data_IF_999467519734
#
_entry.id   IF_999467519734
#
_cell.length_a   1.000
_cell.length_b   1.000
_cell.length_c   1.000
_cell.angle_alpha   90.00
_cell.angle_beta   90.00
_cell.angle_gamma   90.00
#
_symmetry.space_group_name_H-M   'P 1'
#
loop_
_entity.id
_entity.type
_entity.pdbx_description
1 polymer ?
#
# COMPACT_ATOMS: atom_id res chain seq x y z
N UNK A 1 -67.36 18.55 29.42
CA UNK A 1 -66.79 17.81 27.99
C UNK A 1 -65.66 16.90 28.53
N UNK A 2 -65.36 15.96 28.56
CA UNK A 2 -64.81 14.92 28.68
C UNK A 2 -63.21 15.41 28.51
N UNK A 3 -62.55 15.84 28.99
CA UNK A 3 -61.19 16.00 29.16
C UNK A 3 -60.43 14.27 29.53
N UNK A 4 -61.05 13.45 30.38
CA UNK A 4 -60.28 12.28 30.77
C UNK A 4 -60.23 11.57 29.74
N UNK A 5 -61.25 11.50 28.86
CA UNK A 5 -60.92 10.63 27.32
C UNK A 5 -59.92 10.67 25.94
N UNK A 6 -59.07 12.08 26.39
CA UNK A 6 -58.30 11.82 25.23
C UNK A 6 -56.43 11.97 26.07
N UNK A 7 -56.85 11.75 27.01
CA UNK A 7 -55.38 11.71 28.48
C UNK A 7 -54.97 9.85 28.07
N UNK A 8 -55.74 8.66 28.05
CA UNK A 8 -55.03 7.61 27.66
C UNK A 8 -54.89 7.44 25.93
N UNK A 9 -55.73 8.22 24.85
CA UNK A 9 -55.16 8.45 23.91
C UNK A 9 -53.67 8.86 23.75
N UNK A 10 -53.58 10.01 24.04
CA UNK A 10 -51.85 10.88 23.88
C UNK A 10 -50.83 9.87 24.91
N UNK A 11 -51.44 8.97 25.84
CA UNK A 11 -50.22 8.26 26.58
C UNK A 11 -49.82 6.96 25.44
N UNK A 12 -51.05 6.54 24.68
CA UNK A 12 -50.79 5.66 23.93
C UNK A 12 -50.26 5.66 22.45
N UNK A 13 -50.48 6.87 22.15
CA UNK A 13 -49.92 7.34 21.21
C UNK A 13 -48.02 7.52 21.05
N UNK A 14 -48.14 8.31 22.46
CA UNK A 14 -46.79 8.60 23.05
C UNK A 14 -45.75 7.79 23.15
N UNK A 15 -46.45 6.80 23.50
CA UNK A 15 -45.75 5.29 23.78
C UNK A 15 -45.31 4.18 22.39
N UNK A 16 -46.19 4.61 21.62
CA UNK A 16 -46.23 4.15 20.00
C UNK A 16 -44.62 5.02 19.54
N UNK A 17 -45.28 6.31 19.77
CA UNK A 17 -43.95 7.20 19.05
C UNK A 17 -42.75 6.74 19.85
N UNK A 18 -42.45 6.32 20.68
CA UNK A 18 -41.03 5.97 21.52
C UNK A 18 -40.77 4.84 21.21
N UNK A 19 -41.49 3.77 21.18
CA UNK A 19 -41.44 2.64 20.39
C UNK A 19 -40.84 2.72 18.76
N UNK A 20 -41.63 3.44 17.85
CA UNK A 20 -41.17 3.80 16.51
C UNK A 20 -39.70 4.37 16.55
N UNK A 21 -38.86 5.38 17.38
CA UNK A 21 -37.97 5.64 17.39
C UNK A 21 -37.28 5.34 17.74
N UNK A 22 -37.14 4.17 19.15
CA UNK A 22 -36.22 3.01 19.39
C UNK A 22 -35.89 1.92 17.93
N UNK A 23 -37.07 1.77 17.71
CA UNK A 23 -37.00 0.86 16.58
C UNK A 23 -36.43 1.54 15.40
N UNK A 24 -36.68 2.53 15.09
CA UNK A 24 -35.85 3.26 14.52
C UNK A 24 -33.87 3.34 14.56
N UNK A 25 -33.80 3.68 15.69
CA UNK A 25 -32.93 3.89 16.29
C UNK A 25 -31.77 2.18 16.36
N UNK A 26 -32.47 1.25 16.25
CA UNK A 26 -31.78 -0.08 16.70
C UNK A 26 -31.65 -0.17 15.05
N UNK A 27 -32.26 -0.21 14.28
CA UNK A 27 -32.53 -0.55 13.52
C UNK A 27 -31.17 -0.11 12.26
N UNK A 28 -30.85 1.78 12.58
CA UNK A 28 -29.99 2.40 12.03
C UNK A 28 -28.14 1.79 12.36
N UNK A 29 -28.68 1.45 14.22
CA UNK A 29 -27.23 1.08 14.49
C UNK A 29 -26.93 -0.02 13.57
N UNK A 30 -28.03 -1.32 13.41
CA UNK A 30 -27.34 -2.48 12.75
C UNK A 30 -27.31 -1.86 11.31
N UNK A 31 -27.86 -1.20 10.52
CA UNK A 31 -27.12 -1.17 9.17
C UNK A 31 -25.82 -0.48 9.09
N UNK A 32 -25.14 0.07 10.34
CA UNK A 32 -24.44 0.64 10.69
C UNK A 32 -23.29 0.10 10.95
N UNK A 33 -23.05 -0.93 11.48
CA UNK A 33 -22.87 -2.13 11.87
C UNK A 33 -22.41 -3.42 10.96
N UNK A 34 -23.13 -3.33 9.86
CA UNK A 34 -23.80 -4.42 8.30
C UNK A 34 -22.38 -3.75 7.55
N UNK A 35 -22.56 -2.69 7.20
CA UNK A 35 -21.90 -1.41 6.19
C UNK A 35 -20.42 -1.77 6.68
N UNK A 36 -19.92 -1.67 8.03
CA UNK A 36 -18.52 -1.42 8.51
C UNK A 36 -18.04 -2.79 8.55
N UNK A 37 -18.60 -3.99 8.70
CA UNK A 37 -18.56 -5.69 8.61
C UNK A 37 -18.18 -5.63 7.15
N UNK A 38 -18.93 -5.09 6.12
CA UNK A 38 -19.07 -5.37 4.32
C UNK A 38 -17.73 -4.29 3.99
N UNK A 39 -17.55 -3.22 4.68
CA UNK A 39 -16.42 -2.45 4.45
C UNK A 39 -15.20 -3.18 4.34
N UNK A 40 -15.17 -3.73 5.72
CA UNK A 40 -13.82 -4.53 6.22
C UNK A 40 -13.78 -5.73 5.10
N UNK A 41 -14.89 -6.46 5.01
CA UNK A 41 -14.53 -7.13 4.37
C UNK A 41 -14.35 -7.37 2.78
N UNK A 42 -14.69 -6.47 2.58
CA UNK A 42 -14.38 -5.65 1.32
C UNK A 42 -13.01 -5.28 0.69
N UNK A 43 -12.16 -4.91 2.29
CA UNK A 43 -11.21 -4.42 1.93
C UNK A 43 -9.97 -5.17 2.39
N UNK A 44 -10.76 -6.52 2.94
CA UNK A 44 -9.46 -7.93 3.20
C UNK A 44 -9.89 -8.53 1.71
N UNK A 45 -10.98 -8.62 0.93
CA UNK A 45 -10.68 -9.02 -0.63
C UNK A 45 -10.30 -8.75 -0.97
N UNK A 46 -9.96 -6.93 -1.09
CA UNK A 46 -9.12 -6.71 -2.17
C UNK A 46 -7.58 -6.58 -2.01
N UNK A 47 -6.90 -7.02 -0.36
CA UNK A 47 -5.87 -7.48 0.16
C UNK A 47 -5.92 -9.06 -0.17
N UNK A 48 -6.53 -9.81 -0.40
CA UNK A 48 -6.61 -10.97 -0.86
C UNK A 48 -6.71 -11.50 -2.12
N UNK A 49 -7.30 -10.74 -3.39
CA UNK A 49 -7.68 -10.69 -4.30
C UNK A 49 -6.16 -10.52 -5.24
N UNK A 50 -5.59 -9.54 -4.45
CA UNK A 50 -4.26 -9.00 -5.35
C UNK A 50 -2.56 -9.96 -4.94
N UNK A 51 -2.73 -10.77 -4.39
CA UNK A 51 -1.47 -11.37 -4.30
C UNK A 51 -2.04 -12.91 -3.31
N UNK A 52 -2.35 -14.10 -3.69
CA UNK A 52 -2.01 -15.43 -3.23
C UNK A 52 -1.08 -16.07 -4.62
N UNK A 53 -0.40 -15.10 -5.50
CA UNK A 53 0.61 -15.66 -6.15
C UNK A 53 1.52 -15.22 -5.34
N UNK A 54 2.85 -16.50 -5.01
CA UNK A 54 3.84 -16.34 -4.37
C UNK A 54 4.62 -15.42 -4.73
N UNK A 55 4.84 -14.45 -4.27
CA UNK A 55 5.88 -13.38 -4.56
C UNK A 55 7.48 -14.26 -4.86
N UNK A 56 7.65 -14.21 -6.23
CA UNK A 56 8.97 -14.98 -6.90
C UNK A 56 9.64 -14.15 -6.62
N UNK A 57 10.87 -14.34 -6.09
CA UNK A 57 12.69 -13.32 -6.84
C UNK A 57 12.81 -13.72 -7.65
N UNK A 58 13.76 -13.47 -8.22
CA UNK A 58 14.44 -13.89 -9.48
C UNK A 58 15.40 -13.29 -8.98
N UNK A 59 16.71 -14.06 -9.60
CA UNK A 59 18.24 -13.51 -9.57
C UNK A 59 18.55 -11.90 -10.78
N UNK A 60 19.14 -11.07 -10.46
CA UNK A 60 19.27 -10.03 -11.51
C UNK A 60 19.71 -10.70 -13.03
N UNK A 61 18.67 -10.26 -13.89
CA UNK A 61 19.25 -11.01 -14.92
C UNK A 61 20.43 -10.42 -15.54
N UNK A 62 20.60 -8.76 -15.29
CA UNK A 62 22.13 -8.46 -16.17
C UNK A 62 22.59 -7.20 -14.95
N UNK A 63 24.35 -7.46 -14.41
CA UNK A 63 24.19 -6.19 -13.82
C UNK A 63 25.14 -5.40 -14.32
N UNK A 64 25.54 -4.13 -14.92
CA UNK A 64 26.76 -3.60 -15.34
C UNK A 64 26.91 -2.07 -14.22
N UNK A 65 27.59 -2.68 -13.32
CA UNK A 65 28.20 -1.76 -12.41
C UNK A 65 28.81 -0.43 -12.30
N UNK A 66 29.36 -0.51 -13.68
CA UNK A 66 29.99 0.95 -15.11
C UNK A 66 29.66 1.77 -15.08
N UNK A 67 28.43 1.21 -15.57
CA UNK A 67 26.70 1.74 -15.84
C UNK A 67 26.15 2.62 -14.93
N UNK A 68 26.39 2.02 -13.77
CA UNK A 68 25.36 1.88 -12.15
C UNK A 68 23.98 1.52 -12.55
N UNK A 69 23.59 0.22 -12.91
CA UNK A 69 22.57 0.32 -13.83
C UNK A 69 22.49 -1.63 -13.56
N UNK A 70 21.47 -2.46 -13.16
CA UNK A 70 20.90 -3.78 -13.52
C UNK A 70 19.75 -3.95 -13.17
N UNK A 71 19.20 -4.85 -14.43
CA UNK A 71 18.04 -5.54 -15.18
C UNK A 71 17.61 -6.86 -14.00
N UNK A 72 16.11 -6.59 -14.30
CA UNK A 72 15.08 -7.44 -13.51
C UNK A 72 14.04 -7.72 -14.14
N UNK A 73 12.94 -9.12 -13.46
CA UNK A 73 12.05 -9.00 -14.03
C UNK A 73 11.26 -9.38 -12.66
N UNK A 74 10.21 -8.01 -12.59
CA UNK A 74 9.13 -8.25 -11.51
C UNK A 74 9.53 -7.66 -10.26
N UNK A 75 10.17 -8.78 -9.54
CA UNK A 75 10.90 -8.78 -8.12
C UNK A 75 12.29 -9.41 -8.66
N UNK A 76 13.23 -8.52 -7.62
CA UNK A 76 14.71 -9.22 -7.51
C UNK A 76 14.88 -9.58 -6.14
N UNK A 77 16.14 -10.27 -6.16
CA UNK A 77 17.22 -10.68 -5.02
C UNK A 77 18.31 -10.39 -5.12
N UNK A 78 18.84 -9.39 -4.59
CA UNK A 78 20.29 -9.46 -4.83
C UNK A 78 21.09 -10.32 -4.34
N UNK A 79 22.28 -10.65 -4.65
CA UNK A 79 23.40 -11.32 -3.82
C UNK A 79 23.95 -10.22 -2.62
N UNK A 80 24.97 -10.92 -1.87
CA UNK A 80 25.42 -10.46 -0.70
C UNK A 80 26.62 -9.79 -1.20
N UNK A 81 27.50 -10.05 -2.43
CA UNK A 81 28.80 -9.63 -2.86
C UNK A 81 28.16 -8.14 -3.83
N UNK A 82 27.51 -8.54 -4.56
CA UNK A 82 26.85 -7.44 -5.26
C UNK A 82 25.95 -6.26 -4.62
N UNK A 83 25.48 -6.74 -3.31
CA UNK A 83 24.78 -5.28 -2.81
C UNK A 83 26.13 -4.46 -1.81
N UNK A 84 27.17 -5.34 -1.50
CA UNK A 84 28.55 -4.95 -1.21
C UNK A 84 28.89 -3.95 -2.19
N UNK A 85 29.42 -4.48 -3.46
CA UNK A 85 29.69 -3.15 -3.87
C UNK A 85 29.10 -2.03 -4.56
N UNK A 86 27.50 -2.51 -4.78
CA UNK A 86 26.80 -1.31 -4.65
C UNK A 86 26.79 -0.21 -4.21
N UNK A 87 26.97 -0.91 -2.77
CA UNK A 87 26.96 0.49 -1.25
C UNK A 87 28.13 0.77 -1.26
N UNK A 88 29.53 0.35 -1.95
CA UNK A 88 30.41 1.00 -1.38
C UNK A 88 30.90 2.01 -2.89
N UNK A 89 30.26 1.84 -3.96
CA UNK A 89 29.88 3.02 -4.78
C UNK A 89 29.10 3.80 -4.38
N UNK A 90 27.62 3.50 -3.64
CA UNK A 90 27.14 4.64 -3.06
C UNK A 90 27.47 5.43 -1.70
N UNK A 91 28.71 4.87 -0.87
CA UNK A 91 28.95 5.17 0.38
C UNK A 91 30.41 6.36 -0.04
N UNK A 92 30.84 6.67 -1.49
CA UNK A 92 31.18 7.44 -1.90
C UNK A 92 30.82 8.98 -2.49
N UNK A 93 29.63 8.66 -2.70
CA UNK A 93 28.73 10.17 -2.82
C UNK A 93 27.54 10.65 -2.10
N UNK A 94 27.43 12.26 -1.76
CA UNK A 94 27.09 13.09 -0.99
C UNK A 94 25.36 12.73 -1.21
N UNK A 95 25.02 12.07 -2.20
CA UNK A 95 23.54 12.08 -2.74
C UNK A 95 23.92 11.13 -3.56
N UNK A 96 22.83 10.34 -3.67
CA UNK A 96 22.45 9.15 -4.72
C UNK A 96 20.67 9.44 -5.30
N UNK A 97 20.99 9.33 -6.77
CA UNK A 97 19.56 9.53 -7.11
C UNK A 97 19.09 7.69 -7.88
N UNK A 98 18.34 7.70 -7.39
CA UNK A 98 18.16 5.94 -7.83
C UNK A 98 16.89 6.25 -9.00
N UNK A 99 17.01 5.68 -9.83
CA UNK A 99 15.65 5.74 -10.79
C UNK A 99 15.39 4.02 -11.23
N UNK A 100 14.09 4.26 -11.45
CA UNK A 100 12.94 2.94 -11.82
C UNK A 100 12.53 2.90 -13.10
N UNK A 101 13.02 2.45 -14.38
CA UNK A 101 12.61 2.59 -15.55
C UNK A 101 11.51 1.00 -15.57
N UNK A 102 10.51 0.95 -15.38
CA UNK A 102 9.56 -0.32 -15.47
C UNK A 102 7.90 0.01 -16.19
N UNK A 103 7.99 -1.25 -16.54
CA UNK A 103 6.26 -1.01 -17.05
C UNK A 103 4.97 -1.64 -15.93
N UNK A 104 5.60 -2.33 -14.94
CA UNK A 104 5.13 -2.32 -13.64
C UNK A 104 4.50 -1.27 -13.20
N UNK A 105 3.02 -1.45 -11.88
CA UNK A 105 2.49 -0.41 -11.43
C UNK A 105 3.59 0.10 -10.60
N UNK A 106 3.48 1.47 -9.80
CA UNK A 106 3.95 2.40 -8.65
C UNK A 106 4.22 1.71 -7.72
N UNK A 107 2.89 0.21 -7.50
CA UNK A 107 3.04 0.01 -5.83
C UNK A 107 4.54 -1.14 -5.67
N UNK A 108 4.03 -1.75 -7.11
CA UNK A 108 5.63 -2.93 -6.98
C UNK A 108 6.79 -2.33 -7.00
N UNK A 109 6.84 -1.10 -7.94
CA UNK A 109 7.73 -0.22 -8.20
C UNK A 109 8.28 0.37 -6.64
N UNK A 110 7.27 0.75 -5.84
CA UNK A 110 7.73 1.10 -4.82
C UNK A 110 8.56 0.22 -3.40
N UNK A 111 7.56 -1.25 -3.98
CA UNK A 111 8.36 -2.47 -3.44
C UNK A 111 9.65 -2.53 -3.07
N UNK A 112 10.23 -2.31 -4.65
CA UNK A 112 11.28 -2.93 -5.46
C UNK A 112 11.93 -1.70 -4.77
N UNK A 113 12.06 -0.91 -4.75
CA UNK A 113 13.00 0.36 -3.91
C UNK A 113 13.03 0.17 -2.65
N UNK A 114 11.86 0.07 -1.77
CA UNK A 114 12.08 -0.01 -0.52
C UNK A 114 13.08 -1.28 0.04
N UNK A 115 12.94 -2.42 -0.80
CA UNK A 115 13.94 -3.59 -0.71
C UNK A 115 14.99 -3.11 -1.18
N UNK A 116 16.05 -2.59 -1.74
CA UNK A 116 16.88 -1.99 -2.58
C UNK A 116 17.09 -1.03 -1.09
N UNK A 117 17.07 -0.57 -0.74
CA UNK A 117 17.21 0.39 0.27
C UNK A 117 17.70 -0.38 1.58
N UNK A 118 16.26 -1.06 2.00
CA UNK A 118 16.87 -2.36 2.62
C UNK A 118 18.01 -3.00 2.67
N UNK A 119 18.60 -3.76 1.84
CA UNK A 119 19.82 -4.08 1.80
C UNK A 119 20.96 -3.16 1.42
N UNK A 120 21.17 -2.07 1.01
CA UNK A 120 22.08 -1.07 1.02
C UNK A 120 22.34 -0.46 2.21
N UNK A 121 21.06 -0.25 3.19
CA UNK A 121 21.70 -0.01 4.73
C UNK A 121 22.09 1.51 4.40
N UNK A 122 21.95 2.23 3.70
CA UNK A 122 22.67 3.22 3.72
C UNK A 122 23.01 4.58 4.91
N UNK A 123 23.52 5.41 5.01
CA UNK A 123 23.70 6.39 6.16
C UNK A 123 23.10 7.55 6.14
N UNK A 124 22.52 7.80 7.24
CA UNK A 124 21.45 8.69 7.39
C UNK A 124 21.88 9.97 6.53
N UNK A 125 23.59 10.33 6.41
CA UNK A 125 24.13 11.72 5.90
C UNK A 125 23.96 11.34 4.19
N UNK A 126 23.50 10.60 3.69
CA UNK A 126 23.47 10.60 2.32
C UNK A 126 22.12 10.80 1.81
N UNK A 127 21.76 11.54 1.17
CA UNK A 127 20.68 12.11 0.25
C UNK A 127 19.99 10.96 -0.52
N UNK A 128 19.37 10.76 -0.61
CA UNK A 128 18.31 9.65 -1.78
C UNK A 128 17.62 9.96 -1.69
N UNK A 129 17.24 10.14 -3.60
CA UNK A 129 16.66 10.71 -4.06
C UNK A 129 15.55 9.68 -5.07
N UNK A 130 14.77 9.84 -5.52
CA UNK A 130 13.95 8.70 -6.17
C UNK A 130 13.26 8.87 -7.18
N UNK A 131 13.24 8.57 -8.45
CA UNK A 131 12.43 8.63 -9.48
C UNK A 131 11.39 7.22 -10.33
N UNK A 132 10.56 7.32 -10.65
CA UNK A 132 10.01 5.90 -10.92
C UNK A 132 10.06 6.56 -13.14
N UNK A 133 10.50 5.72 -13.57
CA UNK A 133 9.59 6.36 -15.57
C UNK A 133 9.35 4.89 -15.62
N UNK A 134 8.34 5.28 -16.32
CA UNK A 134 7.52 4.02 -17.17
C UNK A 134 8.28 3.50 -18.33
N UNK A 135 8.42 2.38 -18.66
CA UNK A 135 9.04 1.41 -19.69
C UNK A 135 8.23 0.69 -20.47
N UNK A 136 8.35 0.36 -21.35
CA UNK A 136 7.89 -0.33 -22.73
C UNK A 136 8.65 -1.94 -22.55
N UNK A 137 9.68 -1.73 -21.66
CA UNK A 137 10.98 -3.38 -21.86
C UNK A 137 9.90 -4.01 -21.07
N UNK A 138 10.34 -5.52 -21.18
CA UNK A 138 9.55 -6.45 -20.39
C UNK A 138 10.59 -6.67 -19.06
N UNK A 139 12.15 -6.17 -19.23
CA UNK A 139 13.15 -6.05 -17.61
C UNK A 139 12.84 -4.96 -17.38
N UNK A 140 12.50 -4.43 -16.14
CA UNK A 140 13.02 -3.02 -15.41
C UNK A 140 14.45 -2.96 -15.60
N UNK A 141 14.79 -1.93 -15.50
CA UNK A 141 15.53 -1.44 -15.10
C UNK A 141 16.13 -0.90 -13.87
N UNK A 142 16.76 -0.56 -13.14
CA UNK A 142 17.28 0.18 -11.67
C UNK A 142 18.82 0.65 -12.08
N UNK A 143 18.59 1.93 -12.27
CA UNK A 143 19.95 2.82 -12.35
C UNK A 143 20.12 3.75 -11.29
N UNK A 144 21.23 3.92 -10.71
CA UNK A 144 22.12 5.22 -9.83
C UNK A 144 23.09 6.43 -10.15
N UNK A 145 22.67 7.36 -10.30
CA UNK A 145 23.27 8.62 -10.17
C UNK A 145 24.24 8.49 -8.85
N UNK A 146 24.84 9.10 -8.89
CA UNK A 146 26.39 9.43 -7.86
C UNK A 146 26.55 10.60 -8.27
N UNK A 147 26.12 11.60 -6.89
CA UNK A 147 26.27 13.45 -6.96
C UNK A 147 26.96 14.35 -5.70
#
# INVERSE_FOLDING_TARGET
>A
MDDDSLAPFVDALSSALIMMVLVSIFFMLQTATSLNSAAKQQSLNDIQEQDTTPIVFHDVMRSNLDEHQFEYLVNFKLEKDFVAQIRAQMLQANSVKIIIHSRDNAKKNTVNLLRLLAYLKLPPQIKVETEMQPSTNVLSILEWELN
#
